data_IF_130600557532
#
_entry.id   IF_130600557532
#
_cell.length_a   1.000
_cell.length_b   1.000
_cell.length_c   1.000
_cell.angle_alpha   90.00
_cell.angle_beta   90.00
_cell.angle_gamma   90.00
#
_symmetry.space_group_name_H-M   'P 1'
#
loop_
_entity.id
_entity.type
_entity.pdbx_description
1 polymer ?
2 non-polymer ?
3 non-polymer ?
4 non-polymer ?
5 water ?
#
# COMPACT_ATOMS: atom_id res chain seq x y z
N UNK A 1 30.26 13.57 -0.37
CA UNK A 1 29.29 14.03 -1.36
C UNK A 1 27.88 13.68 -0.87
N UNK A 2 26.86 14.08 -1.63
CA UNK A 2 25.50 13.95 -1.11
C UNK A 2 25.13 12.50 -0.85
N UNK A 3 25.48 11.58 -1.77
CA UNK A 3 25.16 10.17 -1.54
C UNK A 3 25.87 9.63 -0.31
N UNK A 4 27.14 9.99 -0.11
CA UNK A 4 27.84 9.53 1.08
C UNK A 4 27.23 10.11 2.35
N UNK A 5 26.78 11.36 2.31
CA UNK A 5 26.08 11.95 3.44
C UNK A 5 24.81 11.19 3.75
N UNK A 6 24.00 10.90 2.72
CA UNK A 6 22.73 10.20 2.96
C UNK A 6 22.99 8.80 3.48
N UNK A 7 23.98 8.10 2.92
CA UNK A 7 24.26 6.75 3.37
C UNK A 7 24.71 6.74 4.83
N UNK A 8 25.57 7.70 5.22
CA UNK A 8 25.92 7.84 6.63
C UNK A 8 24.69 8.10 7.49
N UNK A 9 23.84 9.01 7.03
CA UNK A 9 22.59 9.28 7.74
C UNK A 9 21.75 8.02 7.91
N UNK A 10 21.56 7.26 6.82
CA UNK A 10 20.75 6.06 6.89
C UNK A 10 21.37 5.04 7.83
N UNK A 11 22.70 4.88 7.77
CA UNK A 11 23.39 3.99 8.68
C UNK A 11 23.06 4.28 10.14
N UNK A 12 22.74 5.54 10.47
CA UNK A 12 22.49 5.91 11.85
C UNK A 12 21.13 5.47 12.37
N UNK A 13 20.16 5.21 11.49
CA UNK A 13 18.84 4.79 11.95
C UNK A 13 18.51 3.34 11.66
N UNK A 14 19.39 2.60 11.00
CA UNK A 14 19.15 1.17 10.78
C UNK A 14 19.89 0.39 11.87
N UNK A 15 19.57 -0.88 11.99
CA UNK A 15 20.31 -1.75 12.89
C UNK A 15 21.73 -1.95 12.36
N UNK A 16 22.71 -2.06 13.25
CA UNK A 16 24.09 -2.26 12.79
C UNK A 16 24.29 -3.68 12.30
N UNK A 17 25.31 -3.83 11.46
CA UNK A 17 25.77 -5.15 11.07
C UNK A 17 25.25 -5.61 9.72
N UNK A 18 25.52 -6.88 9.44
CA UNK A 18 25.16 -7.56 8.19
C UNK A 18 24.16 -8.66 8.50
N UNK A 19 22.93 -8.61 7.98
CA UNK A 19 21.98 -9.69 8.23
C UNK A 19 22.38 -11.01 7.56
N UNK A 20 23.42 -11.01 6.73
CA UNK A 20 23.94 -12.28 6.25
C UNK A 20 24.64 -13.05 7.35
N UNK A 21 24.75 -12.48 8.54
CA UNK A 21 25.17 -13.24 9.70
C UNK A 21 24.09 -14.19 10.19
N UNK A 22 22.86 -14.06 9.72
CA UNK A 22 21.83 -14.97 10.21
C UNK A 22 20.75 -15.27 9.17
N UNK A 23 20.88 -14.80 7.94
CA UNK A 23 19.89 -15.06 6.92
C UNK A 23 20.53 -15.88 5.81
N UNK A 24 19.87 -16.98 5.45
CA UNK A 24 20.33 -17.91 4.43
C UNK A 24 19.36 -17.94 3.26
N UNK A 25 19.91 -18.31 2.10
CA UNK A 25 19.12 -18.83 0.97
C UNK A 25 18.13 -17.78 0.46
N UNK A 26 18.67 -16.64 0.05
CA UNK A 26 17.85 -15.57 -0.50
C UNK A 26 17.32 -15.96 -1.87
N UNK A 27 16.04 -15.75 -2.09
CA UNK A 27 15.43 -15.96 -3.40
C UNK A 27 14.46 -14.84 -3.69
N UNK A 28 14.65 -14.19 -4.84
CA UNK A 28 13.73 -13.14 -5.28
C UNK A 28 12.37 -13.72 -5.63
N UNK A 29 11.32 -13.15 -5.04
CA UNK A 29 9.96 -13.57 -5.34
C UNK A 29 9.12 -12.46 -5.94
N UNK A 30 9.61 -11.23 -5.96
CA UNK A 30 8.81 -10.15 -6.48
C UNK A 30 9.61 -8.87 -6.50
N UNK A 31 8.97 -7.83 -7.01
CA UNK A 31 9.64 -6.55 -7.13
C UNK A 31 8.59 -5.46 -7.10
N UNK A 32 9.05 -4.25 -6.82
CA UNK A 32 8.22 -3.08 -6.81
C UNK A 32 9.02 -1.93 -7.37
N UNK A 33 8.57 -0.71 -7.12
CA UNK A 33 9.16 0.48 -7.75
C UNK A 33 10.53 0.81 -7.18
N UNK A 34 10.77 0.51 -5.91
CA UNK A 34 12.03 0.84 -5.27
C UNK A 34 13.01 -0.32 -5.18
N UNK A 35 12.55 -1.55 -5.44
CA UNK A 35 13.48 -2.66 -5.34
C UNK A 35 12.76 -4.00 -5.38
N UNK A 36 13.44 -5.02 -4.86
CA UNK A 36 12.98 -6.39 -4.98
C UNK A 36 12.62 -6.91 -3.60
N UNK A 37 11.77 -7.93 -3.58
CA UNK A 37 11.39 -8.65 -2.38
C UNK A 37 11.94 -10.06 -2.50
N UNK A 38 12.69 -10.50 -1.50
CA UNK A 38 13.17 -11.87 -1.41
C UNK A 38 12.50 -12.58 -0.24
N UNK A 39 12.57 -13.90 -0.27
CA UNK A 39 12.35 -14.71 0.92
C UNK A 39 13.74 -15.15 1.41
N UNK A 40 13.88 -15.31 2.73
CA UNK A 40 15.10 -15.79 3.32
C UNK A 40 14.74 -16.66 4.51
N UNK A 41 15.70 -17.47 4.96
CA UNK A 41 15.52 -18.38 6.07
C UNK A 41 16.47 -17.96 7.20
N UNK A 42 15.95 -17.89 8.43
CA UNK A 42 16.80 -17.62 9.58
C UNK A 42 17.73 -18.81 9.80
N UNK A 43 19.03 -18.56 9.84
CA UNK A 43 20.01 -19.62 10.03
C UNK A 43 19.76 -20.36 11.34
N UNK A 44 19.91 -21.67 11.30
CA UNK A 44 19.68 -22.57 12.42
C UNK A 44 18.23 -22.58 12.88
N UNK A 45 17.31 -22.08 12.06
CA UNK A 45 15.90 -22.03 12.43
C UNK A 45 15.05 -22.37 11.20
N UNK A 46 13.82 -22.77 11.43
CA UNK A 46 12.97 -22.92 10.27
C UNK A 46 12.21 -21.69 9.86
N UNK A 47 12.52 -20.53 10.43
CA UNK A 47 11.69 -19.34 10.28
C UNK A 47 11.90 -18.70 8.90
N UNK A 48 10.81 -18.44 8.20
CA UNK A 48 10.87 -17.73 6.94
C UNK A 48 10.60 -16.24 7.15
N UNK A 49 11.36 -15.40 6.44
CA UNK A 49 11.16 -13.96 6.47
C UNK A 49 11.20 -13.41 5.05
N UNK A 50 10.59 -12.24 4.88
CA UNK A 50 10.66 -11.47 3.65
C UNK A 50 11.69 -10.37 3.81
N UNK A 51 12.49 -10.14 2.76
CA UNK A 51 13.49 -9.08 2.78
C UNK A 51 13.30 -8.20 1.55
N UNK A 52 13.01 -6.92 1.79
CA UNK A 52 13.08 -5.89 0.75
C UNK A 52 14.53 -5.44 0.60
N UNK A 53 14.98 -5.32 -0.65
CA UNK A 53 16.32 -4.84 -0.97
C UNK A 53 16.19 -3.65 -1.91
N UNK A 54 16.73 -2.51 -1.50
CA UNK A 54 16.64 -1.28 -2.26
C UNK A 54 18.03 -0.68 -2.43
N UNK A 55 18.47 -0.57 -3.70
CA UNK A 55 19.72 0.11 -4.01
C UNK A 55 19.54 1.61 -3.85
N UNK A 56 20.29 2.21 -2.92
CA UNK A 56 20.15 3.64 -2.65
C UNK A 56 20.40 4.46 -3.91
N UNK A 57 21.35 4.04 -4.75
CA UNK A 57 21.76 4.80 -5.91
C UNK A 57 20.68 4.87 -6.98
N UNK A 58 19.71 3.97 -6.95
CA UNK A 58 18.65 3.92 -7.95
C UNK A 58 17.39 4.66 -7.53
N UNK A 59 17.35 5.24 -6.33
CA UNK A 59 16.11 5.79 -5.80
C UNK A 59 15.86 7.21 -6.29
N UNK A 60 14.62 7.48 -6.70
CA UNK A 60 14.29 8.85 -7.06
C UNK A 60 14.06 9.74 -5.84
N UNK A 61 13.67 9.15 -4.71
CA UNK A 61 13.30 9.88 -3.50
C UNK A 61 13.89 9.12 -2.31
N UNK A 62 15.21 9.18 -2.17
CA UNK A 62 15.89 8.34 -1.18
C UNK A 62 15.45 8.67 0.25
N UNK A 63 15.13 9.94 0.52
CA UNK A 63 14.73 10.36 1.86
C UNK A 63 13.47 9.63 2.34
N UNK A 64 12.65 9.15 1.43
CA UNK A 64 11.43 8.46 1.86
C UNK A 64 11.72 7.03 2.32
N UNK A 65 12.86 6.46 1.98
CA UNK A 65 13.20 5.17 2.58
C UNK A 65 13.60 5.33 4.04
N UNK A 66 14.13 6.51 4.38
CA UNK A 66 14.26 6.92 5.78
C UNK A 66 12.92 6.86 6.50
N UNK A 67 11.91 7.48 5.89
CA UNK A 67 10.57 7.52 6.49
C UNK A 67 10.08 6.11 6.81
N UNK A 68 10.21 5.19 5.86
CA UNK A 68 9.73 3.83 6.06
C UNK A 68 10.37 3.18 7.29
N UNK A 69 11.70 3.20 7.35
CA UNK A 69 12.39 2.54 8.46
C UNK A 69 12.05 3.23 9.78
N UNK A 70 12.02 4.56 9.79
CA UNK A 70 11.82 5.29 11.05
C UNK A 70 10.36 5.21 11.49
N UNK A 71 9.44 5.70 10.65
CA UNK A 71 8.04 5.82 11.07
C UNK A 71 7.46 4.45 11.39
N UNK A 72 7.79 3.44 10.60
CA UNK A 72 7.22 2.13 10.79
C UNK A 72 8.06 1.24 11.71
N UNK A 73 8.88 1.84 12.57
CA UNK A 73 9.72 1.07 13.49
C UNK A 73 8.88 0.58 14.66
N UNK A 74 8.82 -0.75 14.83
CA UNK A 74 8.03 -1.42 15.85
C UNK A 74 6.54 -1.07 15.76
N UNK A 75 6.09 -0.60 14.60
CA UNK A 75 4.67 -0.39 14.39
C UNK A 75 3.94 -1.72 14.50
N UNK A 76 3.13 -1.88 15.54
CA UNK A 76 2.36 -3.09 15.75
C UNK A 76 0.89 -2.77 15.54
N UNK A 77 0.33 -3.30 14.46
CA UNK A 77 -1.08 -3.17 14.16
C UNK A 77 -1.51 -4.40 13.37
N UNK A 78 -2.67 -4.95 13.74
CA UNK A 78 -3.19 -6.16 13.12
C UNK A 78 -3.22 -6.10 11.58
N UNK A 79 -3.39 -4.92 11.00
CA UNK A 79 -3.54 -4.80 9.55
C UNK A 79 -2.32 -4.17 8.89
N UNK A 80 -1.14 -4.23 9.52
CA UNK A 80 0.09 -3.70 8.95
C UNK A 80 1.16 -4.78 9.01
N UNK A 81 1.83 -5.02 7.87
CA UNK A 81 2.89 -6.00 7.83
C UNK A 81 4.01 -5.59 8.77
N UNK A 82 4.45 -6.51 9.62
CA UNK A 82 5.39 -6.18 10.67
C UNK A 82 6.81 -6.12 10.12
N UNK A 83 7.53 -5.05 10.44
CA UNK A 83 8.94 -4.90 10.11
C UNK A 83 9.79 -5.30 11.32
N UNK A 84 10.73 -6.21 11.12
CA UNK A 84 11.52 -6.70 12.24
C UNK A 84 12.81 -5.90 12.42
N UNK A 85 13.58 -5.72 11.35
CA UNK A 85 14.88 -5.08 11.41
C UNK A 85 15.20 -4.46 10.06
N UNK A 86 16.18 -3.58 10.05
CA UNK A 86 16.65 -2.94 8.82
C UNK A 86 18.16 -2.84 8.86
N UNK A 87 18.79 -2.89 7.68
CA UNK A 87 20.24 -2.86 7.60
C UNK A 87 20.69 -2.14 6.35
N UNK A 88 21.94 -1.69 6.39
CA UNK A 88 22.62 -1.15 5.22
C UNK A 88 23.68 -2.15 4.83
N UNK A 89 23.55 -2.71 3.62
CA UNK A 89 24.51 -3.69 3.10
C UNK A 89 25.12 -3.07 1.85
N UNK A 90 26.35 -2.58 1.96
CA UNK A 90 26.95 -1.85 0.87
C UNK A 90 26.14 -0.61 0.55
N UNK A 91 25.63 -0.53 -0.68
CA UNK A 91 24.79 0.57 -1.11
C UNK A 91 23.31 0.22 -1.10
N UNK A 92 22.91 -0.85 -0.39
CA UNK A 92 21.53 -1.31 -0.41
C UNK A 92 20.93 -1.24 0.99
N UNK A 93 19.67 -0.81 1.07
CA UNK A 93 18.90 -0.93 2.30
C UNK A 93 18.14 -2.24 2.26
N UNK A 94 18.29 -3.03 3.32
CA UNK A 94 17.56 -4.28 3.48
C UNK A 94 16.59 -4.14 4.64
N UNK A 95 15.35 -4.55 4.45
CA UNK A 95 14.33 -4.45 5.48
C UNK A 95 13.74 -5.84 5.67
N UNK A 96 13.99 -6.43 6.83
CA UNK A 96 13.52 -7.78 7.14
C UNK A 96 12.12 -7.69 7.71
N UNK A 97 11.20 -8.47 7.16
CA UNK A 97 9.79 -8.33 7.51
C UNK A 97 9.11 -9.68 7.63
N UNK A 98 7.93 -9.64 8.22
CA UNK A 98 7.02 -10.77 8.24
C UNK A 98 6.71 -11.24 6.81
N UNK A 99 6.71 -12.55 6.60
CA UNK A 99 6.38 -13.14 5.31
C UNK A 99 4.90 -13.53 5.32
N UNK A 100 4.11 -12.91 4.45
CA UNK A 100 2.71 -13.24 4.29
C UNK A 100 2.56 -14.19 3.12
N UNK A 101 2.08 -15.39 3.42
CA UNK A 101 2.10 -16.52 2.49
C UNK A 101 0.84 -16.62 1.64
N UNK A 102 -0.12 -15.73 1.82
CA UNK A 102 -1.26 -15.69 0.93
C UNK A 102 -1.07 -14.89 -0.34
N UNK A 103 0.02 -14.15 -0.43
CA UNK A 103 0.28 -13.37 -1.63
C UNK A 103 -0.32 -11.99 -1.56
N UNK A 104 -0.27 -11.33 -2.71
CA UNK A 104 -0.69 -9.94 -2.84
C UNK A 104 -2.09 -9.89 -3.41
N UNK A 105 -2.82 -8.83 -3.05
CA UNK A 105 -4.18 -8.66 -3.54
C UNK A 105 -4.21 -8.53 -5.06
N UNK A 106 -3.12 -8.02 -5.66
CA UNK A 106 -3.04 -7.96 -7.11
C UNK A 106 -3.29 -9.31 -7.75
N UNK A 107 -2.73 -10.38 -7.18
CA UNK A 107 -2.89 -11.70 -7.76
C UNK A 107 -4.32 -12.21 -7.63
N UNK A 108 -5.00 -11.88 -6.53
CA UNK A 108 -6.40 -12.25 -6.39
C UNK A 108 -7.24 -11.53 -7.44
N UNK A 109 -7.00 -10.24 -7.61
CA UNK A 109 -7.85 -9.42 -8.48
C UNK A 109 -7.73 -9.88 -9.92
N UNK A 110 -6.53 -10.28 -10.34
CA UNK A 110 -6.34 -10.70 -11.72
C UNK A 110 -6.88 -12.10 -12.00
N UNK A 111 -7.04 -12.93 -10.97
CA UNK A 111 -7.43 -14.30 -11.20
C UNK A 111 -8.87 -14.61 -10.83
N UNK A 112 -9.56 -13.73 -10.09
CA UNK A 112 -10.89 -14.12 -9.67
C UNK A 112 -11.76 -12.89 -9.40
N UNK A 113 -13.05 -13.09 -9.62
CA UNK A 113 -14.07 -12.19 -9.08
C UNK A 113 -14.09 -12.28 -7.55
N UNK A 114 -14.38 -11.14 -6.91
CA UNK A 114 -14.66 -11.08 -5.49
C UNK A 114 -16.11 -10.67 -5.29
N UNK A 115 -16.78 -11.24 -4.28
CA UNK A 115 -18.10 -10.75 -3.96
C UNK A 115 -18.01 -9.55 -3.01
N UNK A 116 -19.15 -8.94 -2.69
CA UNK A 116 -19.08 -7.69 -1.95
C UNK A 116 -18.75 -7.90 -0.49
N UNK A 117 -19.08 -9.08 0.05
CA UNK A 117 -18.62 -9.44 1.39
C UNK A 117 -17.11 -9.48 1.44
N UNK A 118 -16.48 -9.93 0.35
CA UNK A 118 -15.02 -9.99 0.32
C UNK A 118 -14.42 -8.62 0.08
N UNK A 119 -15.03 -7.84 -0.81
CA UNK A 119 -14.56 -6.48 -1.04
C UNK A 119 -14.66 -5.66 0.23
N UNK A 120 -15.78 -5.77 0.93
CA UNK A 120 -15.94 -5.00 2.17
C UNK A 120 -14.92 -5.45 3.22
N UNK A 121 -14.61 -6.75 3.27
CA UNK A 121 -13.63 -7.22 4.25
C UNK A 121 -12.27 -6.59 4.01
N UNK A 122 -11.84 -6.55 2.74
CA UNK A 122 -10.55 -5.96 2.40
C UNK A 122 -10.53 -4.47 2.76
N UNK A 123 -11.59 -3.75 2.36
CA UNK A 123 -11.67 -2.31 2.65
C UNK A 123 -11.64 -2.04 4.15
N UNK A 124 -12.37 -2.83 4.93
CA UNK A 124 -12.38 -2.68 6.38
C UNK A 124 -10.97 -2.83 6.94
N UNK A 125 -10.24 -3.85 6.49
CA UNK A 125 -8.89 -4.07 7.01
C UNK A 125 -7.97 -2.90 6.67
N UNK A 126 -8.04 -2.38 5.45
CA UNK A 126 -7.16 -1.27 5.05
C UNK A 126 -7.53 0.00 5.80
N UNK A 127 -8.83 0.27 5.94
CA UNK A 127 -9.26 1.50 6.61
C UNK A 127 -8.97 1.46 8.11
N UNK A 128 -8.97 0.29 8.73
CA UNK A 128 -8.55 0.22 10.13
C UNK A 128 -7.09 0.62 10.27
N UNK A 129 -6.23 0.13 9.38
CA UNK A 129 -4.85 0.60 9.34
C UNK A 129 -4.78 2.10 9.09
N UNK A 130 -5.44 2.58 8.02
CA UNK A 130 -5.29 3.98 7.64
C UNK A 130 -5.85 4.91 8.70
N UNK A 131 -6.94 4.51 9.37
CA UNK A 131 -7.53 5.39 10.37
C UNK A 131 -6.52 5.68 11.48
N UNK A 132 -5.72 4.70 11.86
CA UNK A 132 -4.73 4.89 12.90
C UNK A 132 -3.53 5.67 12.35
N UNK A 133 -3.01 5.24 11.20
CA UNK A 133 -1.89 5.94 10.59
C UNK A 133 -2.21 7.41 10.38
N UNK A 134 -3.39 7.69 9.81
CA UNK A 134 -3.78 9.08 9.55
C UNK A 134 -3.94 9.88 10.84
N UNK A 135 -4.44 9.25 11.91
CA UNK A 135 -4.53 9.98 13.19
C UNK A 135 -3.13 10.31 13.74
N UNK A 136 -2.11 9.56 13.37
CA UNK A 136 -0.74 9.83 13.77
C UNK A 136 0.03 10.67 12.74
N UNK A 137 -0.66 11.15 11.71
CA UNK A 137 -0.03 12.01 10.73
C UNK A 137 0.75 11.30 9.64
N UNK A 138 0.58 10.00 9.47
CA UNK A 138 1.28 9.26 8.43
C UNK A 138 0.38 9.14 7.21
N UNK A 139 0.86 9.63 6.08
CA UNK A 139 0.25 9.39 4.77
C UNK A 139 1.02 8.28 4.08
N UNK A 140 0.32 7.23 3.64
CA UNK A 140 1.00 6.09 3.01
C UNK A 140 1.49 6.45 1.60
N UNK A 141 0.60 6.96 0.76
CA UNK A 141 0.88 7.51 -0.57
C UNK A 141 1.20 6.46 -1.63
N UNK A 142 0.99 5.17 -1.34
CA UNK A 142 1.11 4.14 -2.38
C UNK A 142 0.08 3.04 -2.14
N UNK A 143 -1.15 3.43 -1.81
CA UNK A 143 -2.24 2.47 -1.67
C UNK A 143 -2.63 1.96 -3.06
N UNK A 144 -2.62 0.64 -3.21
CA UNK A 144 -3.00 -0.08 -4.42
C UNK A 144 -2.97 -1.55 -4.07
N UNK A 145 -3.58 -2.39 -4.93
CA UNK A 145 -3.71 -3.81 -4.61
C UNK A 145 -2.35 -4.47 -4.38
N UNK A 146 -1.28 -4.02 -5.06
CA UNK A 146 0.02 -4.64 -4.82
C UNK A 146 0.57 -4.36 -3.43
N UNK A 147 0.05 -3.35 -2.74
CA UNK A 147 0.49 -3.00 -1.40
C UNK A 147 -0.23 -3.80 -0.32
N UNK A 148 -1.15 -4.68 -0.70
CA UNK A 148 -2.03 -5.39 0.21
C UNK A 148 -1.64 -6.86 0.17
N UNK A 149 -1.34 -7.42 1.34
CA UNK A 149 -0.91 -8.80 1.47
C UNK A 149 -1.90 -9.57 2.33
N UNK A 150 -1.95 -10.89 2.10
CA UNK A 150 -2.92 -11.76 2.75
C UNK A 150 -2.21 -12.92 3.43
N UNK A 151 -2.82 -13.43 4.50
CA UNK A 151 -2.33 -14.69 5.08
C UNK A 151 -3.14 -15.85 4.51
N UNK A 152 -2.67 -17.07 4.77
CA UNK A 152 -3.41 -18.21 4.25
C UNK A 152 -4.76 -18.38 4.93
N UNK A 153 -4.91 -17.89 6.15
CA UNK A 153 -6.20 -17.92 6.82
C UNK A 153 -7.04 -16.66 6.54
N UNK A 154 -6.60 -15.80 5.62
CA UNK A 154 -7.46 -14.73 5.14
C UNK A 154 -7.33 -13.41 5.86
N UNK A 155 -6.29 -13.22 6.65
CA UNK A 155 -6.08 -11.88 7.19
C UNK A 155 -5.46 -10.96 6.14
N UNK A 156 -5.68 -9.67 6.30
CA UNK A 156 -5.35 -8.67 5.29
C UNK A 156 -4.49 -7.61 5.96
N UNK A 157 -3.32 -7.33 5.38
CA UNK A 157 -2.38 -6.39 5.96
C UNK A 157 -1.81 -5.47 4.88
N UNK A 158 -1.56 -4.24 5.28
CA UNK A 158 -0.98 -3.21 4.42
C UNK A 158 0.52 -3.23 4.54
N UNK A 159 1.22 -3.01 3.43
CA UNK A 159 2.68 -2.89 3.44
C UNK A 159 3.10 -1.85 2.41
N UNK A 160 4.40 -1.83 2.11
CA UNK A 160 4.98 -0.99 1.06
C UNK A 160 4.85 0.49 1.42
N UNK A 161 5.46 0.84 2.56
CA UNK A 161 5.46 2.21 3.08
C UNK A 161 6.64 3.04 2.56
N UNK A 162 7.26 2.64 1.45
CA UNK A 162 8.45 3.33 0.94
C UNK A 162 8.22 4.75 0.43
N UNK A 163 6.96 5.17 0.24
CA UNK A 163 6.64 6.53 -0.20
C UNK A 163 5.99 7.36 0.90
N UNK A 164 5.91 6.84 2.12
CA UNK A 164 5.09 7.47 3.14
C UNK A 164 5.70 8.80 3.58
N UNK A 165 4.89 9.57 4.29
CA UNK A 165 5.24 10.91 4.73
C UNK A 165 4.63 11.13 6.11
N UNK A 166 5.24 12.06 6.84
CA UNK A 166 4.77 12.46 8.16
C UNK A 166 4.27 13.89 8.06
N UNK A 167 3.05 14.13 8.53
CA UNK A 167 2.54 15.50 8.66
C UNK A 167 2.37 15.80 10.14
N UNK A 168 2.32 17.09 10.45
CA UNK A 168 2.35 17.52 11.84
C UNK A 168 1.48 18.76 11.98
N UNK A 169 1.29 19.16 13.23
CA UNK A 169 0.66 20.43 13.55
C UNK A 169 1.35 21.59 12.82
N UNK A 170 2.69 21.58 12.82
CA UNK A 170 3.43 22.67 12.17
C UNK A 170 3.38 22.56 10.66
N UNK A 171 3.49 21.34 10.11
CA UNK A 171 3.55 21.17 8.66
C UNK A 171 2.46 20.17 8.28
N UNK A 172 1.21 20.59 8.17
CA UNK A 172 0.11 19.62 8.06
C UNK A 172 -0.12 19.07 6.65
N UNK A 173 0.58 19.58 5.64
CA UNK A 173 0.34 19.14 4.27
C UNK A 173 1.65 18.95 3.54
N UNK A 174 1.61 18.07 2.54
CA UNK A 174 2.70 17.81 1.60
C UNK A 174 2.27 18.27 0.21
N UNK A 175 3.23 18.29 -0.70
CA UNK A 175 2.96 18.67 -2.09
C UNK A 175 3.68 17.80 -3.11
N UNK A 176 4.43 16.82 -2.64
CA UNK A 176 5.24 16.01 -3.52
C UNK A 176 4.40 15.15 -4.44
N UNK A 177 4.82 15.05 -5.69
CA UNK A 177 4.20 14.10 -6.60
C UNK A 177 4.87 12.75 -6.39
N UNK A 178 4.20 11.90 -5.62
CA UNK A 178 4.71 10.59 -5.23
C UNK A 178 3.58 9.59 -5.34
N UNK A 179 3.90 8.36 -5.78
CA UNK A 179 2.91 7.30 -5.82
C UNK A 179 3.00 6.55 -7.12
N UNK A 180 1.91 5.86 -7.48
CA UNK A 180 1.82 5.09 -8.71
C UNK A 180 0.76 5.73 -9.59
N UNK A 181 1.10 6.13 -10.81
CA UNK A 181 0.26 7.09 -11.56
C UNK A 181 -1.25 6.80 -11.58
N UNK A 182 -1.64 5.55 -11.85
CA UNK A 182 -3.05 5.23 -11.98
C UNK A 182 -3.80 5.35 -10.66
N UNK A 183 -3.11 5.33 -9.52
CA UNK A 183 -3.78 5.45 -8.22
C UNK A 183 -3.64 6.85 -7.59
N UNK A 184 -2.94 7.78 -8.23
CA UNK A 184 -2.64 9.06 -7.61
C UNK A 184 -3.86 9.97 -7.53
N UNK A 185 -4.01 10.65 -6.39
CA UNK A 185 -5.10 11.61 -6.19
C UNK A 185 -4.91 12.84 -7.10
N UNK A 186 -6.00 13.47 -7.54
CA UNK A 186 -5.83 14.58 -8.50
C UNK A 186 -5.10 15.76 -7.89
N UNK A 187 -5.34 16.08 -6.61
CA UNK A 187 -4.66 17.21 -6.00
C UNK A 187 -3.17 16.92 -5.79
N UNK A 188 -2.79 15.64 -5.70
CA UNK A 188 -1.38 15.28 -5.59
C UNK A 188 -0.68 15.36 -6.93
N UNK A 189 -1.36 14.90 -8.00
CA UNK A 189 -0.83 15.06 -9.35
C UNK A 189 -0.66 16.54 -9.67
N UNK A 190 -1.49 17.39 -9.05
CA UNK A 190 -1.45 18.84 -9.23
C UNK A 190 -0.42 19.51 -8.37
N UNK A 191 0.24 18.78 -7.47
CA UNK A 191 1.22 19.30 -6.54
C UNK A 191 0.64 20.44 -5.69
N UNK A 192 -0.66 20.35 -5.38
CA UNK A 192 -1.30 21.23 -4.43
C UNK A 192 -1.10 20.67 -3.03
N UNK A 193 -1.20 21.51 -1.99
CA UNK A 193 -1.07 20.98 -0.63
C UNK A 193 -2.14 19.93 -0.37
N UNK A 194 -1.72 18.79 0.20
CA UNK A 194 -2.60 17.67 0.38
C UNK A 194 -2.27 16.98 1.69
N UNK A 195 -3.29 16.37 2.29
CA UNK A 195 -3.12 15.64 3.51
C UNK A 195 -3.39 14.17 3.32
N UNK A 196 -3.67 13.46 4.42
CA UNK A 196 -3.92 12.02 4.34
C UNK A 196 -5.06 11.64 3.41
N UNK A 197 -5.87 12.59 2.96
CA UNK A 197 -7.00 12.30 2.07
C UNK A 197 -6.56 11.62 0.78
N UNK A 198 -5.31 11.77 0.37
CA UNK A 198 -4.86 11.17 -0.89
C UNK A 198 -4.90 9.64 -0.80
N UNK A 199 -4.74 9.07 0.41
CA UNK A 199 -4.84 7.61 0.56
C UNK A 199 -6.27 7.14 0.36
N UNK A 200 -7.24 8.00 0.63
CA UNK A 200 -8.63 7.62 0.46
C UNK A 200 -8.99 7.56 -1.02
N UNK A 201 -8.48 8.51 -1.82
CA UNK A 201 -8.67 8.44 -3.26
C UNK A 201 -8.07 7.15 -3.82
N UNK A 202 -6.84 6.84 -3.41
CA UNK A 202 -6.16 5.63 -3.88
C UNK A 202 -6.93 4.37 -3.51
N UNK A 203 -7.56 4.34 -2.34
CA UNK A 203 -8.40 3.22 -1.96
C UNK A 203 -9.58 3.06 -2.92
N UNK A 204 -10.21 4.18 -3.29
CA UNK A 204 -11.24 4.13 -4.31
C UNK A 204 -10.77 3.47 -5.60
N UNK A 205 -9.56 3.80 -6.04
CA UNK A 205 -9.04 3.18 -7.25
C UNK A 205 -8.86 1.69 -7.03
N UNK A 206 -8.41 1.30 -5.84
CA UNK A 206 -8.26 -0.12 -5.54
C UNK A 206 -9.59 -0.83 -5.49
N UNK A 207 -10.65 -0.14 -5.01
CA UNK A 207 -11.98 -0.72 -5.08
C UNK A 207 -12.35 -1.01 -6.53
N UNK A 208 -12.04 -0.09 -7.44
CA UNK A 208 -12.28 -0.33 -8.86
C UNK A 208 -11.48 -1.53 -9.36
N UNK A 209 -10.22 -1.65 -8.92
CA UNK A 209 -9.46 -2.89 -9.16
C UNK A 209 -10.24 -4.12 -8.73
N UNK A 210 -10.80 -4.09 -7.51
CA UNK A 210 -11.47 -5.26 -6.99
C UNK A 210 -12.76 -5.55 -7.75
N UNK A 211 -13.46 -4.52 -8.23
CA UNK A 211 -14.70 -4.76 -8.96
C UNK A 211 -14.43 -5.07 -10.43
N UNK A 212 -13.52 -4.32 -11.06
CA UNK A 212 -13.34 -4.42 -12.50
C UNK A 212 -12.17 -5.29 -12.92
N UNK A 213 -11.22 -5.59 -12.02
CA UNK A 213 -10.03 -6.34 -12.39
C UNK A 213 -8.83 -5.50 -12.80
N UNK A 214 -8.98 -4.18 -12.91
CA UNK A 214 -7.86 -3.30 -13.23
C UNK A 214 -8.26 -1.90 -12.81
N UNK A 215 -7.29 -1.00 -12.62
CA UNK A 215 -7.63 0.39 -12.36
C UNK A 215 -8.08 1.09 -13.62
N UNK A 216 -8.76 2.24 -13.50
CA UNK A 216 -9.10 3.02 -14.69
C UNK A 216 -7.84 3.41 -15.45
N UNK A 217 -7.99 3.53 -16.78
CA UNK A 217 -6.94 4.02 -17.67
C UNK A 217 -5.71 3.12 -17.66
N UNK A 218 -5.86 1.85 -17.30
CA UNK A 218 -4.67 1.07 -16.96
C UNK A 218 -3.74 0.86 -18.15
N UNK A 219 -4.26 0.80 -19.37
CA UNK A 219 -3.38 0.60 -20.51
C UNK A 219 -2.97 1.91 -21.19
N UNK A 220 -3.42 3.06 -20.67
CA UNK A 220 -2.97 4.37 -21.13
C UNK A 220 -1.55 4.64 -20.63
N UNK A 221 -0.74 5.37 -21.40
CA UNK A 221 0.57 5.78 -20.91
C UNK A 221 0.40 6.54 -19.60
N UNK A 222 1.29 6.32 -18.63
CA UNK A 222 1.06 6.86 -17.29
C UNK A 222 0.91 8.37 -17.23
N UNK A 223 1.61 9.14 -18.08
CA UNK A 223 1.45 10.59 -18.02
C UNK A 223 0.06 11.01 -18.52
N UNK A 224 -0.47 10.30 -19.51
CA UNK A 224 -1.83 10.59 -19.99
C UNK A 224 -2.87 10.23 -18.94
N UNK A 225 -2.75 9.06 -18.31
CA UNK A 225 -3.66 8.72 -17.21
C UNK A 225 -3.64 9.79 -16.12
N UNK A 226 -2.45 10.31 -15.80
CA UNK A 226 -2.36 11.33 -14.77
C UNK A 226 -3.06 12.61 -15.21
N UNK A 227 -2.92 12.98 -16.49
CA UNK A 227 -3.61 14.17 -16.98
C UNK A 227 -5.12 14.00 -16.91
N UNK A 228 -5.61 12.80 -17.23
CA UNK A 228 -7.05 12.56 -17.19
C UNK A 228 -7.58 12.51 -15.76
N UNK A 229 -6.80 11.95 -14.83
CA UNK A 229 -7.19 11.96 -13.43
C UNK A 229 -7.23 13.40 -12.92
N UNK A 230 -6.25 14.21 -13.30
CA UNK A 230 -6.18 15.58 -12.79
C UNK A 230 -7.32 16.43 -13.35
N UNK A 231 -7.72 16.21 -14.60
CA UNK A 231 -8.59 17.16 -15.31
C UNK A 231 -10.04 16.71 -15.45
N UNK A 232 -10.31 15.40 -15.46
CA UNK A 232 -11.63 14.89 -15.77
C UNK A 232 -12.40 14.55 -14.51
N UNK A 233 -13.67 14.19 -14.70
CA UNK A 233 -14.50 13.66 -13.63
C UNK A 233 -13.88 12.38 -13.08
N UNK A 234 -14.17 12.05 -11.82
CA UNK A 234 -13.61 10.82 -11.24
C UNK A 234 -13.91 9.64 -12.13
N UNK A 235 -13.02 8.67 -12.22
CA UNK A 235 -13.25 7.53 -13.09
C UNK A 235 -14.38 6.68 -12.54
N UNK A 236 -15.07 5.98 -13.44
CA UNK A 236 -16.22 5.20 -13.01
C UNK A 236 -15.96 3.70 -13.21
N UNK A 237 -16.77 2.91 -12.52
CA UNK A 237 -16.75 1.47 -12.68
C UNK A 237 -17.22 1.08 -14.07
N UNK A 238 -16.44 0.22 -14.74
CA UNK A 238 -16.96 -0.41 -15.94
C UNK A 238 -18.14 -1.31 -15.61
N UNK A 239 -18.04 -2.05 -14.50
CA UNK A 239 -19.10 -2.93 -14.03
C UNK A 239 -20.08 -2.20 -13.11
N UNK A 240 -20.40 -0.94 -13.44
CA UNK A 240 -21.24 -0.12 -12.56
C UNK A 240 -22.56 -0.80 -12.21
N UNK A 241 -23.20 -1.41 -13.21
CA UNK A 241 -24.53 -1.95 -13.02
C UNK A 241 -24.52 -3.37 -12.44
N UNK A 242 -23.35 -3.88 -12.04
CA UNK A 242 -23.24 -5.19 -11.40
C UNK A 242 -22.98 -5.09 -9.90
N UNK A 243 -23.00 -3.89 -9.33
CA UNK A 243 -22.70 -3.72 -7.91
C UNK A 243 -23.95 -3.17 -7.22
N UNK A 244 -23.98 -3.34 -5.90
CA UNK A 244 -25.11 -2.90 -5.10
C UNK A 244 -25.09 -1.38 -4.93
N UNK A 245 -26.26 -0.78 -4.62
CA UNK A 245 -26.26 0.64 -4.24
C UNK A 245 -25.34 0.95 -3.09
N UNK A 246 -25.21 0.04 -2.14
CA UNK A 246 -24.35 0.27 -0.99
C UNK A 246 -22.89 0.44 -1.41
N UNK A 247 -22.40 -0.43 -2.29
CA UNK A 247 -21.02 -0.34 -2.72
C UNK A 247 -20.77 0.93 -3.51
N UNK A 248 -21.68 1.28 -4.43
CA UNK A 248 -21.52 2.52 -5.20
C UNK A 248 -21.60 3.75 -4.29
N UNK A 249 -22.54 3.76 -3.34
CA UNK A 249 -22.59 4.86 -2.38
C UNK A 249 -21.31 4.96 -1.58
N UNK A 250 -20.69 3.82 -1.27
CA UNK A 250 -19.39 3.80 -0.60
C UNK A 250 -18.31 4.40 -1.50
N UNK A 251 -18.19 3.88 -2.72
CA UNK A 251 -17.19 4.35 -3.67
C UNK A 251 -17.33 5.83 -3.95
N UNK A 252 -18.57 6.34 -3.98
CA UNK A 252 -18.84 7.75 -4.21
C UNK A 252 -18.26 8.65 -3.12
N UNK A 253 -18.02 8.13 -1.92
CA UNK A 253 -17.39 8.91 -0.86
C UNK A 253 -15.86 8.86 -0.92
N UNK A 254 -15.29 7.98 -1.73
CA UNK A 254 -13.84 7.90 -1.89
C UNK A 254 -13.34 8.70 -3.08
N UNK A 255 -13.94 8.51 -4.24
CA UNK A 255 -13.50 9.19 -5.46
C UNK A 255 -14.18 10.54 -5.59
N UNK A 256 -13.91 11.39 -4.60
CA UNK A 256 -14.36 12.78 -4.57
C UNK A 256 -13.17 13.65 -4.92
N UNK A 257 -13.33 14.50 -5.94
CA UNK A 257 -12.18 15.28 -6.42
C UNK A 257 -11.70 16.26 -5.37
N UNK A 258 -12.62 16.98 -4.75
CA UNK A 258 -12.27 17.97 -3.75
C UNK A 258 -11.84 17.28 -2.46
N UNK A 259 -10.55 17.34 -2.09
CA UNK A 259 -10.11 16.63 -0.88
C UNK A 259 -10.87 17.02 0.38
N UNK A 260 -11.38 18.27 0.45
CA UNK A 260 -12.11 18.70 1.63
C UNK A 260 -13.51 18.10 1.73
N UNK A 261 -14.04 17.53 0.65
CA UNK A 261 -15.31 16.81 0.69
C UNK A 261 -15.13 15.29 0.67
N UNK A 262 -13.91 14.79 0.50
CA UNK A 262 -13.67 13.36 0.47
C UNK A 262 -13.81 12.80 1.89
N UNK A 263 -14.36 11.59 2.02
CA UNK A 263 -14.51 11.03 3.35
C UNK A 263 -13.15 10.71 3.96
N UNK A 264 -13.06 10.85 5.29
CA UNK A 264 -11.88 10.37 6.01
C UNK A 264 -11.98 8.88 6.30
N UNK A 265 -10.84 8.26 6.64
CA UNK A 265 -10.84 6.85 7.02
C UNK A 265 -11.82 6.58 8.16
N UNK A 266 -11.87 7.46 9.15
CA UNK A 266 -12.75 7.20 10.29
C UNK A 266 -14.22 7.28 9.91
N UNK A 267 -14.57 8.24 9.04
CA UNK A 267 -15.94 8.33 8.54
C UNK A 267 -16.32 7.09 7.74
N UNK A 268 -15.42 6.61 6.88
CA UNK A 268 -15.70 5.45 6.04
C UNK A 268 -15.95 4.21 6.88
N UNK A 269 -15.22 4.08 7.99
CA UNK A 269 -15.40 2.93 8.87
C UNK A 269 -16.83 2.82 9.41
N UNK A 270 -17.60 3.92 9.39
CA UNK A 270 -19.00 3.95 9.79
C UNK A 270 -19.95 3.71 8.64
N UNK A 271 -19.45 3.51 7.46
CA UNK A 271 -20.35 3.46 6.33
C UNK A 271 -21.08 2.11 6.29
N UNK A 272 -22.38 2.12 5.92
CA UNK A 272 -23.15 0.87 5.87
C UNK A 272 -22.56 -0.21 5.00
N UNK A 273 -21.81 0.13 3.95
CA UNK A 273 -21.22 -0.91 3.11
C UNK A 273 -20.33 -1.84 3.92
N UNK A 274 -19.62 -1.32 4.91
CA UNK A 274 -18.68 -2.12 5.68
C UNK A 274 -19.37 -3.00 6.73
N UNK A 275 -20.68 -2.82 6.95
CA UNK A 275 -21.42 -3.84 7.69
C UNK A 275 -21.47 -5.16 6.94
N UNK A 276 -21.22 -5.15 5.63
CA UNK A 276 -21.11 -6.39 4.87
C UNK A 276 -19.81 -7.14 5.14
N UNK A 277 -18.85 -6.51 5.79
CA UNK A 277 -17.48 -7.01 5.76
C UNK A 277 -17.43 -8.41 6.36
N UNK A 278 -16.90 -9.36 5.57
CA UNK A 278 -16.86 -10.73 5.99
C UNK A 278 -15.66 -11.00 6.86
N UNK A 279 -15.68 -12.14 7.55
CA UNK A 279 -14.56 -12.49 8.43
C UNK A 279 -13.40 -13.05 7.63
N UNK A 280 -12.25 -13.30 8.27
CA UNK A 280 -11.11 -13.89 7.53
C UNK A 280 -11.50 -15.12 6.72
N UNK A 281 -12.42 -15.95 7.21
CA UNK A 281 -12.76 -17.15 6.46
C UNK A 281 -13.38 -16.83 5.10
N UNK A 282 -14.01 -15.66 4.95
CA UNK A 282 -14.62 -15.35 3.65
C UNK A 282 -13.57 -15.05 2.58
N UNK A 283 -12.36 -14.68 2.98
CA UNK A 283 -11.28 -14.39 2.04
C UNK A 283 -10.57 -15.67 1.59
N UNK A 284 -10.53 -16.69 2.46
CA UNK A 284 -9.76 -17.91 2.17
C UNK A 284 -10.03 -18.49 0.79
N UNK A 285 -11.27 -18.67 0.33
CA UNK A 285 -11.47 -19.30 -0.98
C UNK A 285 -10.78 -18.58 -2.13
N UNK A 286 -10.57 -17.27 -1.99
CA UNK A 286 -10.02 -16.48 -3.10
C UNK A 286 -8.61 -16.88 -3.45
N UNK A 287 -7.84 -17.40 -2.49
CA UNK A 287 -6.49 -17.86 -2.77
C UNK A 287 -6.43 -19.30 -3.29
N UNK A 288 -7.54 -20.03 -3.31
CA UNK A 288 -7.50 -21.43 -3.70
C UNK A 288 -8.15 -21.73 -5.04
N UNK A 289 -8.95 -20.81 -5.60
CA UNK A 289 -9.70 -21.08 -6.82
C UNK A 289 -9.96 -19.78 -7.56
N UNK A 290 -10.29 -19.90 -8.84
CA UNK A 290 -10.51 -18.78 -9.75
C UNK A 290 -11.95 -18.74 -10.24
N UNK A 291 -12.45 -17.53 -10.45
CA UNK A 291 -13.81 -17.32 -10.95
C UNK A 291 -13.81 -16.08 -11.83
N UNK A 292 -13.97 -16.27 -13.14
CA UNK A 292 -13.92 -15.16 -14.09
C UNK A 292 -15.04 -14.15 -13.81
N UNK A 293 -14.72 -12.87 -14.05
CA UNK A 293 -15.71 -11.79 -13.98
C UNK A 293 -16.63 -11.83 -15.20
X LIG B 1 4.80 -11.68 -0.83
X LIG B 1 4.32 -12.77 -1.68
X LIG B 1 4.40 -12.67 -3.13
X LIG B 1 4.95 -11.53 -3.70
X LIG B 1 5.31 -10.60 -1.38
X LIG B 1 5.39 -10.51 -2.88
X LIG B 1 3.77 -13.89 -1.12
X LIG B 1 3.29 -14.99 -2.01
X LIG B 1 3.35 -14.90 -3.34
X LIG B 1 3.94 -13.66 -3.95
X LIG B 1 5.32 -10.76 1.49
X LIG B 1 5.91 -9.49 1.21
X LIG B 1 6.31 -8.93 2.41
X LIG B 1 7.06 -7.46 2.68
X LIG B 1 6.00 -9.29 -3.51
X LIG B 1 5.95 -6.90 -4.04
X LIG B 1 5.86 -5.69 -3.15
X LIG B 1 4.11 -6.66 -1.88
X LIG B 1 4.06 -7.92 -2.74
X LIG B 1 6.28 -4.47 -3.95
X LIG B 1 6.63 -6.48 1.87
X LIG B 1 8.33 -7.47 2.23
X LIG B 1 4.73 -11.76 0.60
X LIG B 1 5.97 -9.83 3.42
X LIG B 1 5.37 -10.95 2.85
X LIG B 1 5.33 -8.04 -3.43
X LIG B 1 4.52 -5.52 -2.66
X LIG B 1 7.06 -9.41 -4.09
X LIG B 1 2.62 -16.39 -1.27
X LIG C 1 22.49 -23.55 3.29
X LIG C 1 21.16 -24.15 3.73
X LIG C 1 22.47 -22.99 1.98
X LIG D 1 -14.84 15.34 5.00
X LIG D 1 -15.01 15.64 6.48
X LIG D 1 -15.87 14.53 4.50
X LIG E 1 14.04 -19.75 1.26
X LIG E 1 13.78 -21.17 1.74
X LIG E 1 14.89 -19.06 2.15
X LIG F 1 12.17 4.73 -7.73
X LIG F 1 11.31 5.46 -6.71
X LIG F 1 13.52 5.10 -7.59
X LIG G 1 6.85 1.34 -1.47
X LIG G 1 7.62 1.27 -2.78
X LIG G 1 7.42 0.53 -0.46
X LIG H 1 -6.10 1.28 -24.99
X LIG H 1 -4.86 0.56 -25.03
X LIG H 1 -6.77 1.10 -23.63
X LIG H 1 -6.16 2.00 -22.67
X LIG I 1 -12.12 -19.42 -14.35
X LIG I 1 -12.09 -18.63 -15.54
X LIG I 1 -13.50 -20.01 -14.14
X LIG I 1 -14.46 -18.96 -13.90
X LIG J 1 6.00 -1.38 7.19
X LIG J 1 5.12 -2.41 6.67
X LIG J 1 7.16 -1.10 6.23
X LIG J 1 6.77 -1.28 4.85
#
# INVERSE_FOLDING_TARGET
>A
SSHEQFRAALQLVVDPGDPRSYLDNFIKIGEGSTGIVCIATVRSSGKLVAVKKMDLRKQQRRELLFNEVVIMRDYQHENVVEMYNSYLVGDELWVVMEFLEGGALTDIVTHTRMNEEQIAAVCLAVLQALSVLHAQGVIHRDIKSDSILLTHDGRVKLSDFGFCAQVSKEVPRRKSLVGTPYWMAPELISRLPYGPEVDIWSLGIMVIEMVDGEPPYFNEPPLKAMKMIRDNLPPRLKNLHKVSPSLKGFLDRLLVRDPAQRATAAELLKHPFLAKAGPPASIVPLMRQNRTR
>B hetero
1 8FX C4 C5 C6 N1 N3 C2 CAA CAB CAC CAD CAL CAM CAN CAQ CAR CAT CAU CAW CAX CAY CBB CBC NAK NAO NAP NAS NAV OAZ CL
>C hetero
1 EOH C1 C2 O
>D hetero
1 EOH C1 C2 O
>E hetero
1 EOH C1 C2 O
>F hetero
1 EOH C1 C2 O
>G hetero
1 EOH C1 C2 O
>H hetero
1 EDO C1 O1 C2 O2
>I hetero
1 EDO C1 O1 C2 O2
>J hetero
1 EDO C1 O1 C2 O2
#
